data_IF_187376822602
#
_entry.id   IF_187376822602
#
_cell.length_a   1.000
_cell.length_b   1.000
_cell.length_c   1.000
_cell.angle_alpha   90.00
_cell.angle_beta   90.00
_cell.angle_gamma   90.00
#
_symmetry.space_group_name_H-M   'P 1'
#
loop_
_entity.id
_entity.type
_entity.pdbx_description
1 polymer ?
#
# COMPACT_ATOMS: atom_id res chain seq x y z
N UNK A 1 2.98 7.26 -18.79
CA UNK A 1 1.87 8.34 -18.12
C UNK A 1 1.98 7.87 -16.25
N UNK A 2 1.96 8.72 -15.39
CA UNK A 2 2.39 8.26 -13.98
C UNK A 2 1.10 7.94 -13.46
N UNK A 3 -0.22 7.99 -13.91
CA UNK A 3 -1.71 7.63 -13.31
C UNK A 3 -1.97 6.35 -13.38
N UNK A 4 -1.11 5.27 -14.27
CA UNK A 4 -1.14 3.79 -14.80
C UNK A 4 -0.64 3.49 -14.23
N UNK A 5 -0.97 1.74 -13.59
CA UNK A 5 0.10 1.04 -13.21
C UNK A 5 -0.05 -0.28 -13.53
N UNK A 6 0.90 -1.34 -13.98
CA UNK A 6 0.76 -2.65 -14.79
C UNK A 6 1.06 -2.40 -16.09
N UNK A 7 0.89 -3.58 -16.96
CA UNK A 7 1.33 -3.97 -18.62
C UNK A 7 -0.27 -4.95 -18.64
N UNK A 8 -0.61 -6.29 -18.40
CA UNK A 8 -1.74 -7.27 -18.76
C UNK A 8 -2.77 -6.38 -17.70
N UNK A 9 -2.38 -6.60 -16.42
CA UNK A 9 -3.19 -6.01 -15.26
C UNK A 9 -2.89 -4.74 -15.24
N UNK A 10 -3.60 -4.07 -15.80
CA UNK A 10 -3.50 -2.35 -15.53
C UNK A 10 -4.64 -1.20 -15.02
N UNK A 11 -4.45 -0.85 -14.12
CA UNK A 11 -4.82 0.00 -13.54
C UNK A 11 -4.49 1.69 -13.94
N UNK A 12 -5.64 2.46 -14.06
CA UNK A 12 -5.73 3.53 -13.95
C UNK A 12 -6.38 4.76 -12.96
N UNK A 13 -5.47 4.96 -11.79
CA UNK A 13 -6.53 6.12 -10.74
C UNK A 13 -6.92 7.80 -11.03
N UNK A 14 -7.60 7.65 -10.39
CA UNK A 14 -8.22 9.54 -10.81
C UNK A 14 -8.94 9.99 -9.55
N UNK A 15 -9.56 11.01 -9.35
CA UNK A 15 -10.05 11.57 -8.80
C UNK A 15 -9.36 12.60 -7.90
N UNK A 16 -9.91 13.45 -6.98
CA UNK A 16 -9.14 14.07 -5.64
C UNK A 16 -9.91 13.89 -4.42
N UNK A 17 -9.01 14.28 -3.61
CA UNK A 17 -9.23 14.04 -2.03
C UNK A 17 -11.11 15.25 -1.66
N UNK A 18 -11.47 15.80 -2.55
CA UNK A 18 -12.09 16.84 -1.81
C UNK A 18 -12.99 17.47 -3.26
N UNK A 19 -12.69 16.51 -4.61
CA UNK A 19 -13.65 16.08 -5.24
C UNK A 19 -15.11 16.12 -5.30
N UNK A 20 -15.69 15.50 -6.59
CA UNK A 20 -16.86 14.31 -6.32
C UNK A 20 -16.21 12.84 -5.93
N UNK A 21 -15.52 12.26 -5.87
CA UNK A 21 -15.23 11.78 -5.64
C UNK A 21 -13.51 10.68 -6.03
N UNK A 22 -13.13 9.57 -5.70
CA UNK A 22 -11.80 8.92 -6.08
C UNK A 22 -12.12 7.70 -6.97
N UNK A 23 -11.77 6.96 -7.58
CA UNK A 23 -11.52 5.77 -8.30
C UNK A 23 -10.33 5.10 -8.85
N UNK A 24 -11.14 3.82 -9.73
CA UNK A 24 -10.29 3.51 -10.33
C UNK A 24 -10.36 2.72 -11.86
N UNK A 25 -9.90 2.62 -13.17
CA UNK A 25 -10.37 1.37 -14.08
C UNK A 25 -9.30 1.20 -14.62
N UNK A 26 -10.07 -0.61 -14.49
CA UNK A 26 -8.96 -2.03 -14.33
C UNK A 26 -9.22 -2.38 -15.86
N UNK A 27 -8.11 -2.62 -16.69
CA UNK A 27 -8.25 -3.20 -18.07
C UNK A 27 -7.55 -4.30 -17.96
N UNK A 28 -7.46 -5.15 -18.56
CA UNK A 28 -7.18 -6.66 -18.60
C UNK A 28 -7.51 -8.01 -17.29
N UNK A 29 -8.39 -7.48 -16.24
CA UNK A 29 -8.86 -8.26 -15.62
C UNK A 29 -9.64 -9.61 -16.92
N UNK A 30 -9.46 -10.67 -16.78
CA UNK A 30 -9.76 -11.83 -16.87
C UNK A 30 -11.58 -11.94 -16.96
N UNK A 31 -12.23 -12.35 -18.04
CA UNK A 31 -13.73 -12.30 -17.80
C UNK A 31 -14.25 -13.58 -17.25
N UNK A 32 -15.23 -13.71 -16.61
CA UNK A 32 -15.98 -14.51 -16.20
C UNK A 32 -15.53 -15.02 -14.27
N UNK A 33 -14.31 -14.44 -13.65
CA UNK A 33 -14.74 -13.89 -12.08
C UNK A 33 -15.89 -13.48 -11.86
N UNK A 34 -16.43 -14.13 -10.98
CA UNK A 34 -17.42 -13.69 -10.37
C UNK A 34 -16.80 -12.39 -9.13
N UNK A 35 -17.76 -11.39 -9.57
CA UNK A 35 -17.02 -10.12 -9.12
C UNK A 35 -18.57 -9.33 -8.52
N UNK A 36 -18.28 -9.20 -7.44
CA UNK A 36 -19.52 -7.98 -6.92
C UNK A 36 -19.22 -6.99 -5.95
N UNK A 37 -19.11 -5.62 -5.18
CA UNK A 37 -18.61 -5.12 -4.53
C UNK A 37 -18.31 -5.63 -2.85
N UNK A 38 -19.41 -6.25 -2.89
CA UNK A 38 -18.76 -7.36 -1.55
C UNK A 38 -17.89 -7.97 -1.16
N UNK A 39 -17.18 -8.52 -2.44
CA UNK A 39 -15.83 -8.87 -2.45
C UNK A 39 -14.69 -7.70 -2.09
N UNK A 40 -14.88 -6.58 -2.55
CA UNK A 40 -14.02 -5.42 -2.67
C UNK A 40 -13.67 -4.40 -1.11
N UNK A 41 -15.48 -4.21 -0.77
CA UNK A 41 -15.79 -3.62 0.71
C UNK A 41 -14.88 -3.98 2.04
N UNK A 42 -14.47 -4.83 1.88
CA UNK A 42 -13.84 -5.92 3.32
C UNK A 42 -12.41 -5.25 3.37
N UNK A 43 -11.44 -5.06 1.92
CA UNK A 43 -10.52 -4.48 2.06
C UNK A 43 -10.41 -2.70 2.10
N UNK A 44 -11.61 -1.94 1.56
CA UNK A 44 -11.53 -0.40 1.88
C UNK A 44 -12.17 -0.46 3.00
N UNK A 45 -13.23 -1.04 3.79
CA UNK A 45 -13.02 -1.15 5.06
C UNK A 45 -11.75 -0.85 6.05
N UNK A 46 -10.75 -2.30 5.62
CA UNK A 46 -9.56 -1.93 6.05
C UNK A 46 -8.88 -0.88 6.21
N UNK A 47 -9.33 -0.35 5.07
CA UNK A 47 -7.89 0.66 4.41
C UNK A 47 -8.77 2.26 4.51
N UNK A 48 -10.68 2.18 4.97
CA UNK A 48 -10.78 3.34 5.11
C UNK A 48 -10.63 4.29 6.36
N UNK A 49 -10.59 5.66 6.44
CA UNK A 49 -10.49 6.51 7.64
C UNK A 49 -11.39 6.53 9.03
N UNK A 50 -11.08 6.97 10.16
CA UNK A 50 -12.08 6.86 11.21
C UNK A 50 -12.52 5.33 11.71
N UNK A 51 -12.25 4.52 11.60
CA UNK A 51 -12.02 3.22 12.30
C UNK A 51 -11.00 2.37 13.37
N UNK A 52 -10.64 3.38 14.09
CA UNK A 52 -10.18 3.44 15.53
C UNK A 52 -9.63 5.14 16.13
N UNK A 53 -9.34 4.46 17.32
CA UNK A 53 -9.24 6.02 18.05
C UNK A 53 -7.58 6.47 17.80
N UNK A 54 -6.93 5.31 17.34
CA UNK A 54 -5.09 5.60 16.49
C UNK A 54 -5.21 6.02 15.32
N UNK A 55 -5.87 6.25 14.53
CA UNK A 55 -6.33 6.86 13.11
C UNK A 55 -7.03 7.70 13.04
N UNK A 56 -6.74 8.86 11.56
CA UNK A 56 -7.67 10.26 11.67
C UNK A 56 -9.04 10.37 11.78
N UNK A 57 -9.77 11.08 12.82
CA UNK A 57 -10.85 11.02 13.22
C UNK A 57 -12.17 11.12 11.90
N UNK A 58 -11.40 11.97 10.54
CA UNK A 58 -12.47 11.80 9.20
C UNK A 58 -13.43 10.60 9.08
N UNK A 59 -14.72 10.68 8.88
CA UNK A 59 -15.37 9.37 8.67
C UNK A 59 -16.19 9.90 7.03
N UNK A 60 -15.31 8.44 6.73
CA UNK A 60 -16.67 8.05 5.45
C UNK A 60 -16.17 6.67 5.23
N UNK A 61 -17.57 6.30 5.07
CA UNK A 61 -18.05 4.86 4.57
C UNK A 61 -17.07 3.91 3.89
N UNK A 62 -16.58 5.04 2.47
CA UNK A 62 -15.37 4.35 1.53
C UNK A 62 -16.25 2.96 0.60
N UNK A 63 -17.74 3.47 0.51
CA UNK A 63 -18.78 2.61 -0.19
C UNK A 63 -17.96 2.31 -1.89
N UNK A 64 -18.12 1.50 -2.18
CA UNK A 64 -17.34 0.88 -3.54
C UNK A 64 -18.75 1.25 -4.37
N UNK A 65 -18.71 1.35 -5.47
CA UNK A 65 -19.57 0.99 -6.83
C UNK A 65 -18.99 0.76 -8.05
N UNK A 66 -19.48 -0.46 -8.37
CA UNK A 66 -18.93 -0.97 -9.87
C UNK A 66 -19.94 -0.25 -11.09
N UNK A 67 -19.12 0.26 -11.51
CA UNK A 67 -19.57 0.93 -12.94
C UNK A 67 -19.83 0.72 -14.22
N UNK A 68 -19.11 -0.54 -14.13
CA UNK A 68 -18.82 -1.44 -15.68
C UNK A 68 -18.31 -2.58 -15.84
N UNK A 69 -18.04 -3.16 -16.88
CA UNK A 69 -17.07 -4.30 -16.31
C UNK A 69 -17.35 -5.36 -16.37
N UNK A 70 -18.66 -5.22 -15.58
CA UNK A 70 -19.33 -6.97 -14.90
C UNK A 70 -20.85 -6.73 -15.47
N UNK A 71 -21.43 -8.52 -15.92
CA UNK A 71 -22.93 -8.77 -16.01
C UNK A 71 -22.86 -9.74 -15.16
N UNK A 72 -24.43 -9.46 -14.93
CA UNK A 72 -24.62 -11.10 -13.84
C UNK A 72 -23.69 -11.49 -13.07
N UNK A 73 -22.94 -10.37 -12.06
CA UNK A 73 -22.07 -10.81 -11.06
C UNK A 73 -20.87 -11.49 -11.64
N UNK A 74 -20.27 -11.10 -12.92
CA UNK A 74 -19.21 -11.72 -13.51
C UNK A 74 -18.79 -10.42 -14.13
N UNK A 75 -17.12 -10.52 -14.71
CA UNK A 75 -16.55 -9.45 -15.06
C UNK A 75 -16.88 -10.28 -16.57
N UNK A 76 -16.58 -9.14 -17.86
CA UNK A 76 -16.76 -9.02 -19.35
C UNK A 76 -15.54 -9.51 -19.96
N UNK A 77 -14.32 -9.09 -19.45
CA UNK A 77 -12.84 -9.00 -20.16
C UNK A 77 -12.68 -7.72 -20.47
N UNK A 78 -13.71 -6.90 -20.73
CA UNK A 78 -13.85 -4.89 -20.74
C UNK A 78 -13.27 -4.23 -19.43
N UNK A 79 -12.98 -2.98 -19.35
CA UNK A 79 -13.08 -1.95 -18.03
C UNK A 79 -13.74 -2.43 -17.70
N UNK A 80 -13.02 -2.54 -16.30
CA UNK A 80 -13.93 -2.08 -14.51
C UNK A 80 -13.45 -0.97 -14.59
N UNK A 81 -14.62 -0.46 -14.39
CA UNK A 81 -14.67 1.08 -13.65
C UNK A 81 -15.17 0.88 -12.19
N UNK A 82 -14.56 1.55 -11.38
CA UNK A 82 -14.94 1.79 -9.81
C UNK A 82 -14.94 3.11 -9.40
N UNK A 83 -15.75 3.17 -8.27
CA UNK A 83 -15.88 4.79 -7.64
C UNK A 83 -15.67 4.69 -5.95
N UNK A 84 -15.51 5.52 -5.31
CA UNK A 84 -15.83 6.20 -4.26
C UNK A 84 -16.58 7.30 -3.53
N UNK A 85 -17.28 7.57 -3.60
CA UNK A 85 -17.98 9.62 -3.34
C UNK A 85 -17.39 9.95 -2.22
N UNK A 86 -17.25 11.16 -2.44
CA UNK A 86 -16.33 11.89 -1.30
C UNK A 86 -17.94 12.04 -0.77
N UNK A 87 -18.00 11.81 0.81
CA UNK A 87 -19.14 12.80 1.72
C UNK A 87 -18.75 13.18 2.50
N UNK A 88 -17.57 13.49 3.33
CA UNK A 88 -17.14 14.06 4.51
C UNK A 88 -15.94 15.13 4.10
N UNK A 89 -16.32 15.66 2.67
CA UNK A 89 -14.67 16.94 2.71
C UNK A 89 -15.49 18.34 3.26
N UNK A 90 -14.19 18.85 3.97
CA UNK A 90 -14.77 20.20 4.33
C UNK A 90 -13.29 21.11 3.68
N UNK A 91 -13.49 21.62 2.60
CA UNK A 91 -12.71 22.69 2.19
C UNK A 91 -12.17 23.68 3.03
N UNK A 92 -13.03 23.97 3.94
CA UNK A 92 -12.61 25.40 4.24
C UNK A 92 -11.58 24.92 6.14
N UNK A 93 -11.59 23.92 6.18
CA UNK A 93 -10.17 23.22 7.27
C UNK A 93 -8.79 23.69 6.50
N UNK A 94 -8.86 23.87 5.19
CA UNK A 94 -7.47 23.90 4.66
C UNK A 94 -6.99 25.24 3.68
N UNK A 95 -8.10 26.47 4.08
CA UNK A 95 -7.97 27.65 3.42
C UNK A 95 -6.58 28.27 3.90
N UNK A 96 -5.96 28.19 4.99
CA UNK A 96 -4.54 28.59 4.91
C UNK A 96 -3.49 28.43 3.99
N UNK A 97 -3.59 26.43 3.55
CA UNK A 97 -2.73 25.80 2.56
C UNK A 97 -3.10 26.35 1.49
N UNK A 98 -3.95 27.27 0.98
CA UNK A 98 -4.34 28.18 -0.03
C UNK A 98 -2.85 29.05 -0.53
N UNK A 99 -2.13 29.77 0.42
CA UNK A 99 -1.38 30.47 0.53
C UNK A 99 -0.21 29.94 1.10
N UNK A 100 0.16 29.08 1.71
CA UNK A 100 1.29 28.29 2.50
C UNK A 100 1.48 27.20 1.84
N UNK A 101 2.79 26.51 1.69
CA UNK A 101 3.10 25.17 1.44
C UNK A 101 2.96 24.29 2.76
N UNK A 102 2.81 23.29 3.31
CA UNK A 102 3.23 22.20 4.04
C UNK A 102 4.64 22.06 4.27
N UNK A 103 5.31 22.55 5.20
CA UNK A 103 6.23 21.14 5.35
C UNK A 103 6.40 19.88 5.13
N UNK A 104 7.51 19.64 4.26
CA UNK A 104 7.51 17.44 3.74
C UNK A 104 6.47 17.25 3.08
N UNK A 105 5.51 18.44 2.68
CA UNK A 105 3.63 17.89 2.12
C UNK A 105 4.19 18.15 0.57
N UNK A 106 3.70 17.24 -0.33
CA UNK A 106 3.56 18.16 -1.86
C UNK A 106 3.17 19.02 -1.83
N UNK A 107 3.18 20.18 -1.30
CA UNK A 107 2.41 21.29 -1.63
C UNK A 107 2.78 21.97 -2.60
N UNK A 108 4.21 22.67 -2.68
CA UNK A 108 5.72 23.14 -3.33
C UNK A 108 5.79 22.39 -4.58
N UNK A 109 5.84 20.86 -4.60
CA UNK A 109 6.49 20.24 -5.38
C UNK A 109 5.06 20.52 -6.30
N UNK A 110 3.94 19.83 -6.45
CA UNK A 110 2.69 20.58 -7.14
C UNK A 110 2.71 21.62 -7.66
N UNK A 111 3.08 22.69 -7.18
CA UNK A 111 2.91 23.83 -7.60
C UNK A 111 4.26 23.97 -8.50
N UNK A 112 5.30 23.88 -8.17
CA UNK A 112 6.82 24.12 -8.75
C UNK A 112 6.37 23.04 -10.26
N UNK A 113 5.60 21.71 -10.31
CA UNK A 113 5.93 21.27 -11.60
C UNK A 113 4.56 21.41 -12.02
N UNK A 114 3.36 21.71 -12.06
CA UNK A 114 2.09 22.15 -12.25
C UNK A 114 1.23 23.83 -12.94
N UNK A 115 2.88 24.82 -11.77
CA UNK A 115 2.22 25.91 -11.79
C UNK A 115 1.07 26.17 -11.37
N UNK A 116 0.01 25.19 -10.56
CA UNK A 116 -0.99 25.56 -10.15
C UNK A 116 -0.84 23.95 -9.38
N UNK A 117 -2.02 24.10 -7.57
CA UNK A 117 -2.34 22.79 -7.54
C UNK A 117 -3.48 22.55 -6.75
N UNK A 118 -4.57 21.71 -6.26
CA UNK A 118 -5.46 21.98 -5.60
C UNK A 118 -5.22 21.64 -3.92
N UNK A 119 -5.05 23.03 -3.17
CA UNK A 119 -4.75 23.31 -1.72
C UNK A 119 -5.57 21.99 -1.54
N UNK A 120 -7.33 21.86 -1.54
CA UNK A 120 -8.25 21.37 -0.61
C UNK A 120 -8.31 19.71 -0.48
N UNK A 121 -7.41 20.31 0.86
CA UNK A 121 -7.06 18.15 0.98
C UNK A 121 -5.78 17.48 0.51
N UNK A 122 -5.29 18.82 -0.30
CA UNK A 122 -4.24 17.91 -0.92
C UNK A 122 -4.55 17.31 -2.77
N UNK A 123 -5.37 17.59 -2.78
CA UNK A 123 -5.88 16.46 -3.85
C UNK A 123 -5.62 15.48 -4.40
N UNK A 124 -4.56 15.19 -5.18
CA UNK A 124 -4.19 13.95 -6.18
C UNK A 124 -3.02 13.51 -4.80
N UNK A 125 -2.23 14.34 -4.22
CA UNK A 125 -0.95 13.85 -3.33
C UNK A 125 -2.03 13.35 -1.91
N UNK A 126 -2.82 13.51 -1.64
CA UNK A 126 -3.88 12.69 -0.63
C UNK A 126 -3.64 11.55 -0.14
N UNK A 127 -3.54 10.75 0.64
CA UNK A 127 -3.45 9.23 0.92
C UNK A 127 -5.12 8.56 0.38
N UNK A 128 -5.94 9.57 0.07
CA UNK A 128 -7.42 9.03 -0.62
C UNK A 128 -7.43 8.54 -1.96
N UNK A 129 -6.23 8.72 -2.67
CA UNK A 129 -6.03 8.50 -3.82
C UNK A 129 -5.80 6.77 -4.05
N UNK A 130 -5.43 6.59 -2.53
CA UNK A 130 -5.41 4.59 -2.08
C UNK A 130 -6.58 4.06 -2.52
N UNK A 131 -7.71 4.68 -2.14
CA UNK A 131 -9.01 3.86 -2.84
C UNK A 131 -8.97 2.93 -3.90
N UNK A 132 -8.48 3.90 -4.98
CA UNK A 132 -8.51 3.58 -6.16
C UNK A 132 -7.57 1.90 -6.31
N UNK A 133 -6.15 2.03 -5.58
CA UNK A 133 -5.24 1.03 -5.53
C UNK A 133 -6.16 0.15 -4.70
N UNK A 134 -6.24 0.31 -3.75
CA UNK A 134 -6.94 -0.91 -3.06
C UNK A 134 -7.99 -1.70 -2.95
N UNK A 135 -9.20 -0.98 -3.95
CA UNK A 135 -10.18 -1.39 -5.01
C UNK A 135 -9.94 -2.58 -6.14
N UNK A 136 -8.99 -1.87 -7.04
CA UNK A 136 -8.01 -3.01 -7.83
C UNK A 136 -7.12 -4.16 -7.12
N UNK A 137 -6.62 -4.02 -6.32
CA UNK A 137 -5.99 -5.01 -5.01
C UNK A 137 -7.00 -5.94 -4.87
N UNK A 138 -7.96 -5.76 -4.37
CA UNK A 138 -9.26 -6.66 -4.04
C UNK A 138 -9.29 -7.42 -5.02
N UNK A 139 -9.60 -6.83 -6.27
CA UNK A 139 -9.84 -7.87 -7.47
C UNK A 139 -8.83 -9.23 -7.86
N UNK A 140 -7.67 -8.39 -7.77
CA UNK A 140 -6.36 -8.95 -7.84
C UNK A 140 -6.15 -9.94 -6.70
N UNK A 141 -6.73 -9.56 -5.47
CA UNK A 141 -5.93 -10.43 -4.54
C UNK A 141 -6.79 -11.91 -4.71
N UNK A 142 -8.49 -11.53 -5.73
CA UNK A 142 -9.54 -12.55 -5.88
C UNK A 142 -8.86 -13.03 -7.02
N UNK A 143 -8.37 -12.92 -8.03
CA UNK A 143 -7.89 -13.91 -9.22
C UNK A 143 -6.31 -14.21 -8.64
N UNK A 144 -5.62 -14.08 -8.05
CA UNK A 144 -4.35 -14.57 -6.88
C UNK A 144 -5.04 -15.80 -6.49
N UNK A 145 -5.94 -15.80 -5.74
CA UNK A 145 -6.30 -16.84 -4.52
C UNK A 145 -7.21 -18.16 -5.46
N UNK A 146 -7.78 -17.25 -6.12
CA UNK A 146 -8.95 -18.60 -7.26
C UNK A 146 -8.17 -19.35 -7.80
N UNK A 147 -7.04 -18.24 -9.22
CA UNK A 147 -6.43 -18.96 -10.04
C UNK A 147 -5.05 -20.03 -9.50
N UNK A 148 -4.43 -19.61 -8.45
CA UNK A 148 -3.36 -19.71 -8.22
C UNK A 148 -3.10 -20.25 -6.82
N UNK A 149 -4.24 -20.12 -5.55
CA UNK A 149 -4.02 -20.41 -4.19
C UNK A 149 -2.88 -19.11 -3.58
N UNK A 150 -2.55 -18.49 -4.22
CA UNK A 150 -1.59 -17.43 -3.45
C UNK A 150 -1.94 -16.44 -2.56
N UNK A 151 -1.52 -16.28 -1.29
CA UNK A 151 -2.30 -15.30 -0.52
C UNK A 151 -1.35 -14.52 -0.21
N UNK A 152 -2.06 -13.19 -0.10
CA UNK A 152 -1.15 -11.93 -0.18
C UNK A 152 -1.63 -11.27 1.35
N UNK A 153 -0.34 -10.83 2.29
CA UNK A 153 -0.88 -10.44 3.54
C UNK A 153 0.26 -9.52 4.09
N UNK A 154 -0.15 -8.63 4.79
CA UNK A 154 0.79 -7.08 5.48
C UNK A 154 0.12 -7.25 6.84
N UNK A 155 1.38 -6.86 7.54
CA UNK A 155 1.28 -5.81 8.80
C UNK A 155 2.25 -5.29 9.70
N UNK A 156 1.71 -4.61 10.56
CA UNK A 156 2.96 -3.86 11.36
C UNK A 156 3.47 -4.32 11.98
N UNK A 157 5.31 -4.54 11.73
CA UNK A 157 6.21 -4.83 12.22
C UNK A 157 7.08 -3.83 12.71
N UNK A 158 7.09 -2.77 13.08
CA UNK A 158 7.30 -2.09 13.90
C UNK A 158 7.15 -0.40 13.64
N UNK A 159 6.48 0.45 15.26
CA UNK A 159 6.01 2.12 15.21
C UNK A 159 7.06 2.21 15.91
N UNK A 160 8.17 3.28 15.27
CA UNK A 160 9.27 3.81 15.75
C UNK A 160 10.56 2.47 16.23
N UNK A 161 10.67 2.91 17.38
CA UNK A 161 12.05 1.63 17.87
C UNK A 161 10.72 0.47 18.47
N UNK A 162 9.43 0.51 18.56
CA UNK A 162 8.73 -0.47 18.65
C UNK A 162 8.53 -1.69 17.78
N UNK A 163 9.21 -2.86 17.82
CA UNK A 163 9.54 -3.72 16.47
C UNK A 163 8.82 -5.32 17.37
N UNK A 164 8.08 -5.79 16.13
CA UNK A 164 7.80 -7.42 16.82
C UNK A 164 8.61 -8.46 15.51
N UNK A 165 8.91 -9.58 16.57
CA UNK A 165 9.25 -10.73 15.42
C UNK A 165 8.25 -11.54 15.06
N UNK A 166 7.95 -11.73 13.78
CA UNK A 166 6.87 -12.40 13.66
C UNK A 166 7.36 -13.75 12.42
N UNK A 167 6.83 -14.65 12.72
CA UNK A 167 7.61 -15.85 11.07
C UNK A 167 6.07 -15.69 9.77
N UNK A 168 6.63 -15.08 9.30
CA UNK A 168 5.92 -14.33 8.14
C UNK A 168 5.39 -15.81 7.19
N UNK A 169 6.08 -17.21 7.61
CA UNK A 169 5.39 -18.36 7.19
C UNK A 169 4.05 -19.02 7.68
N UNK A 170 3.65 -18.48 9.24
CA UNK A 170 2.64 -18.76 9.82
C UNK A 170 1.49 -18.06 10.48
N UNK A 171 1.87 -16.26 10.07
CA UNK A 171 0.57 -15.17 10.62
C UNK A 171 -0.47 -15.43 9.62
N UNK A 172 -1.49 -15.41 10.04
CA UNK A 172 -2.52 -15.31 9.94
C UNK A 172 -3.02 -13.75 9.63
N UNK A 173 -4.26 -13.99 8.76
CA UNK A 173 -5.02 -12.46 8.40
C UNK A 173 -5.99 -12.31 9.94
N UNK A 174 -6.38 -12.77 10.57
CA UNK A 174 -6.94 -13.19 11.58
C UNK A 174 -6.16 -12.21 12.99
N UNK A 175 -4.75 -13.22 13.09
CA UNK A 175 -3.54 -12.19 14.29
C UNK A 175 -3.48 -10.49 14.06
N UNK A 176 -3.82 -10.55 12.22
CA UNK A 176 -3.18 -9.25 11.58
C UNK A 176 -4.11 -8.18 12.38
N UNK A 177 -5.58 -8.87 12.09
CA UNK A 177 -6.80 -7.95 12.22
C UNK A 177 -7.25 -7.90 14.10
N UNK A 178 -6.33 -9.01 14.55
CA UNK A 178 -6.85 -9.07 15.98
C UNK A 178 -6.53 -7.64 16.85
N UNK A 179 -5.96 -6.61 16.82
CA UNK A 179 -5.58 -5.37 16.76
C UNK A 179 -5.66 -4.25 16.14
N UNK A 180 -6.31 -2.71 16.43
CA UNK A 180 -6.20 -1.13 15.90
C UNK A 180 -4.94 -0.93 15.24
N UNK A 181 -4.19 -1.62 15.78
CA UNK A 181 -2.73 -1.59 14.74
C UNK A 181 -1.75 -2.66 13.98
N UNK A 182 -2.95 -3.67 13.98
CA UNK A 182 -2.09 -4.63 13.00
C UNK A 182 -1.31 -5.21 13.02
N UNK A 183 -0.77 -5.33 14.21
CA UNK A 183 0.69 -5.84 14.49
C UNK A 183 0.22 -7.39 14.89
N UNK A 184 0.38 -8.64 14.67
CA UNK A 184 0.15 -10.04 15.34
C UNK A 184 0.39 -10.60 16.43
N UNK A 185 1.90 -9.49 16.93
CA UNK A 185 2.53 -9.51 18.52
C UNK A 185 1.51 -9.09 19.63
N UNK A 186 0.60 -9.37 20.32
CA UNK A 186 -0.32 -8.60 21.01
C UNK A 186 0.16 -7.84 21.87
N UNK A 187 1.42 -8.57 22.88
CA UNK A 187 2.03 -7.25 23.62
C UNK A 187 2.87 -6.09 23.10
N UNK A 188 3.35 -6.43 21.64
CA UNK A 188 3.60 -5.52 21.30
C UNK A 188 2.96 -4.86 20.49
N UNK A 189 2.11 -5.05 20.12
CA UNK A 189 0.65 -3.74 19.39
C UNK A 189 0.08 -3.37 21.04
N UNK A 190 -0.03 -3.63 22.22
CA UNK A 190 0.12 -3.03 23.37
C UNK A 190 0.51 -1.80 23.10
N UNK A 191 1.90 -1.68 22.85
CA UNK A 191 3.17 -0.61 23.50
C UNK A 191 3.08 0.22 21.96
N UNK A 192 2.56 -0.25 21.10
CA UNK A 192 2.70 0.80 19.66
C UNK A 192 1.35 1.36 19.64
N UNK A 193 0.23 1.11 20.14
CA UNK A 193 -1.14 1.82 20.59
C UNK A 193 -0.89 3.04 21.26
N UNK A 194 0.19 2.18 22.59
CA UNK A 194 0.08 3.78 23.73
C UNK A 194 1.19 4.42 22.71
N UNK A 195 2.00 4.14 22.05
CA UNK A 195 2.89 5.15 22.26
C UNK A 195 1.65 6.00 20.60
N UNK A 196 1.53 5.69 19.71
CA UNK A 196 0.29 6.45 18.81
C UNK A 196 -0.96 7.46 19.32
N UNK A 197 -1.19 6.80 20.35
CA UNK A 197 -2.03 7.51 21.79
C UNK A 197 -1.37 8.75 22.00
N UNK A 198 -0.02 8.34 22.40
CA UNK A 198 0.91 9.63 23.43
C UNK A 198 1.18 10.62 21.79
N UNK A 199 1.61 10.53 20.60
CA UNK A 199 1.81 11.03 19.98
C UNK A 199 0.51 12.24 19.32
N UNK A 200 -0.52 11.33 18.96
CA UNK A 200 -1.88 12.15 18.89
C UNK A 200 -1.82 13.08 20.12
N UNK A 201 -1.96 12.92 21.12
CA UNK A 201 -2.32 13.92 22.19
C UNK A 201 -1.03 15.40 22.02
N UNK A 202 0.05 14.43 21.75
CA UNK A 202 1.19 15.58 21.68
C UNK A 202 1.01 16.72 20.12
N UNK A 203 -0.05 16.40 19.65
CA UNK A 203 -0.51 16.68 18.21
C UNK A 203 0.83 16.35 16.95
N UNK A 204 1.54 14.85 17.12
CA UNK A 204 2.61 15.16 16.20
C UNK A 204 2.20 13.34 15.57
N UNK A 205 3.08 13.01 15.06
CA UNK A 205 3.23 11.87 14.38
C UNK A 205 4.43 10.64 14.08
N UNK A 206 3.98 9.69 14.14
CA UNK A 206 5.26 8.50 13.88
C UNK A 206 4.97 7.92 13.10
N UNK A 207 5.96 7.47 12.14
CA UNK A 207 6.56 6.41 11.27
C UNK A 207 6.82 5.07 11.81
N UNK A 208 7.34 4.23 10.50
CA UNK A 208 7.53 2.84 11.23
C UNK A 208 7.35 2.26 10.16
N UNK A 209 7.45 0.44 9.75
CA UNK A 209 7.42 -0.45 8.81
C UNK A 209 6.41 -0.97 8.84
N UNK A 210 5.45 -1.39 7.50
CA UNK A 210 4.88 -2.26 7.37
C UNK A 210 5.12 -3.55 6.69
N UNK A 211 5.75 -5.07 6.84
CA UNK A 211 5.86 -6.06 6.59
C UNK A 211 4.76 -6.15 5.57
N UNK A 212 5.30 -6.46 4.28
CA UNK A 212 4.42 -7.42 3.72
C UNK A 212 5.03 -8.91 3.04
N UNK A 213 3.95 -9.76 2.57
CA UNK A 213 4.26 -10.58 2.63
C UNK A 213 3.70 -12.03 1.49
N UNK A 214 3.98 -12.61 0.34
CA UNK A 214 3.04 -13.25 -0.25
C UNK A 214 3.80 -14.90 -0.20
N UNK A 215 2.27 -15.89 -0.22
CA UNK A 215 2.52 -17.51 -0.32
C UNK A 215 2.12 -17.76 -1.71
N UNK A 216 2.32 -19.38 -1.70
CA UNK A 216 1.60 -19.59 -2.58
C UNK A 216 2.09 -19.38 -3.87
N UNK A 217 2.77 -18.58 -3.87
CA UNK A 217 3.71 -18.09 -5.69
C UNK A 217 4.25 -19.11 -5.90
N UNK A 218 3.88 -19.52 -7.32
CA UNK A 218 4.46 -20.06 -8.16
C UNK A 218 6.45 -19.80 -8.87
N UNK A 219 6.90 -20.59 -8.44
CA UNK A 219 8.32 -20.50 -9.66
C UNK A 219 7.92 -19.97 -10.88
N UNK A 220 8.60 -18.90 -11.13
CA UNK A 220 9.18 -18.47 -13.18
C UNK A 220 8.57 -17.18 -12.56
N UNK A 221 7.62 -16.38 -11.80
CA UNK A 221 6.88 -15.12 -12.23
C UNK A 221 7.80 -13.99 -12.17
N UNK A 222 8.09 -13.27 -12.93
CA UNK A 222 9.15 -11.99 -12.85
C UNK A 222 9.85 -11.91 -14.01
N UNK A 223 10.19 -10.90 -14.75
CA UNK A 223 11.32 -10.80 -15.93
C UNK A 223 12.80 -10.05 -15.45
N UNK A 224 13.76 -11.09 -16.52
CA UNK A 224 14.64 -10.20 -16.66
C UNK A 224 14.56 -9.39 -17.68
N UNK A 225 15.10 -7.93 -17.75
CA UNK A 225 16.18 -7.56 -16.66
C UNK A 225 16.21 -6.55 -15.96
N UNK A 226 14.82 -5.75 -16.35
CA UNK A 226 14.67 -4.51 -16.25
C UNK A 226 13.35 -5.20 -14.88
N UNK A 227 12.11 -5.69 -15.32
CA UNK A 227 11.08 -5.71 -15.02
C UNK A 227 11.26 -7.10 -13.58
N UNK A 228 12.30 -6.77 -13.32
CA UNK A 228 12.77 -8.17 -12.12
C UNK A 228 11.26 -7.74 -11.14
N UNK A 229 11.20 -9.05 -10.63
CA UNK A 229 9.58 -9.15 -9.27
C UNK A 229 10.02 -7.73 -8.44
N UNK A 230 11.16 -8.35 -7.76
CA UNK A 230 11.79 -7.26 -6.64
C UNK A 230 12.15 -5.54 -7.02
N UNK A 231 12.26 -5.52 -8.01
CA UNK A 231 12.21 -4.22 -8.66
C UNK A 231 10.37 -3.55 -9.07
N UNK A 232 9.72 -4.31 -9.50
CA UNK A 232 8.20 -3.88 -9.71
C UNK A 232 7.79 -3.62 -8.25
N UNK A 233 8.35 -4.39 -7.55
CA UNK A 233 7.33 -4.53 -5.73
C UNK A 233 7.99 -3.51 -5.13
N UNK A 234 9.03 -3.17 -5.12
CA UNK A 234 9.78 -1.51 -5.01
C UNK A 234 8.92 -0.53 -5.60
N UNK A 235 8.78 -0.37 -7.12
CA UNK A 235 8.04 0.36 -7.49
C UNK A 235 6.90 0.96 -6.98
N UNK A 236 6.36 -0.59 -6.52
CA UNK A 236 4.90 -0.28 -6.16
C UNK A 236 4.76 0.04 -4.76
N UNK A 237 6.00 -0.33 -4.12
CA UNK A 237 5.85 0.20 -2.10
C UNK A 237 5.88 1.71 -2.27
N UNK A 238 7.11 2.48 -3.56
CA UNK A 238 7.59 3.52 -3.19
C UNK A 238 6.73 4.82 -3.81
N UNK A 239 5.78 4.02 -4.80
CA UNK A 239 4.73 4.88 -5.09
C UNK A 239 3.57 5.23 -4.08
N UNK A 240 3.37 4.31 -2.83
CA UNK A 240 2.74 4.66 -1.91
C UNK A 240 3.00 6.07 -0.91
N UNK A 241 1.89 7.04 -0.85
CA UNK A 241 2.11 8.62 0.11
C UNK A 241 2.87 7.65 1.45
N UNK A 242 3.77 8.40 1.30
CA UNK A 242 4.55 8.88 2.87
C UNK A 242 5.75 7.24 2.98
N UNK A 243 5.67 6.29 1.70
CA UNK A 243 6.86 5.35 1.96
C UNK A 243 7.89 5.71 1.29
N UNK A 244 8.86 5.57 1.94
CA UNK A 244 10.77 5.98 1.72
C UNK A 244 11.69 5.05 1.66
N UNK A 245 11.15 4.08 1.91
CA UNK A 245 12.49 2.39 1.84
C UNK A 245 12.05 1.47 1.57
N UNK A 246 12.03 0.66 0.88
CA UNK A 246 11.53 -0.41 0.53
C UNK A 246 12.86 -1.40 0.80
N UNK A 247 13.24 -2.75 1.21
CA UNK A 247 14.25 -4.11 1.08
C UNK A 247 13.08 -5.14 0.79
N UNK A 248 14.01 -6.09 0.65
CA UNK A 248 13.29 -7.89 0.26
C UNK A 248 14.36 -8.54 0.63
N UNK A 249 13.39 -9.41 1.56
CA UNK A 249 14.42 -10.80 2.19
C UNK A 249 15.54 -10.34 3.09
N UNK A 250 16.68 -10.49 3.40
CA UNK A 250 17.74 -9.83 4.30
C UNK A 250 17.85 -8.35 3.87
N UNK A 251 17.48 -7.83 2.80
CA UNK A 251 17.89 -6.56 2.64
C UNK A 251 19.06 -6.06 3.32
N UNK A 252 18.94 -4.75 3.73
CA UNK A 252 20.42 -3.95 4.24
C UNK A 252 20.85 -5.08 5.15
N UNK A 253 20.20 -5.84 5.93
CA UNK A 253 21.54 -6.94 6.74
C UNK A 253 22.05 -8.00 5.70
N UNK A 254 21.71 -8.17 5.12
CA UNK A 254 22.82 -9.12 3.68
C UNK A 254 24.50 -8.78 4.02
N UNK A 255 24.80 -7.15 4.22
CA UNK A 255 26.21 -6.33 4.12
C UNK A 255 26.85 -7.59 5.23
N UNK A 256 26.33 -7.61 5.94
CA UNK A 256 27.13 -8.50 7.57
C UNK A 256 26.95 -9.72 7.20
N UNK A 257 26.09 -10.43 5.88
CA UNK A 257 26.46 -11.68 5.56
C UNK A 257 27.77 -12.15 4.79
N UNK A 258 28.43 -13.19 5.00
CA UNK A 258 29.41 -13.80 3.45
C UNK A 258 28.40 -14.34 2.73
N UNK A 259 28.83 -14.46 1.48
CA UNK A 259 28.27 -15.38 0.60
C UNK A 259 27.58 -16.68 0.47
N UNK A 260 28.84 -17.17 1.28
CA UNK A 260 28.05 -18.65 1.85
C UNK A 260 26.96 -18.70 3.20
N UNK A 261 26.64 -17.89 3.83
CA UNK A 261 25.73 -17.57 5.17
C UNK A 261 24.71 -17.28 4.21
N UNK A 262 24.73 -16.10 3.30
CA UNK A 262 23.66 -15.62 2.64
C UNK A 262 22.84 -16.88 1.58
N UNK A 263 23.61 -17.45 0.92
CA UNK A 263 23.17 -18.31 0.36
C UNK A 263 21.97 -19.61 0.64
N UNK A 264 20.84 -19.49 -0.17
CA UNK A 264 19.93 -20.33 -0.17
C UNK A 264 20.36 -21.40 -0.88
N UNK A 265 20.73 -22.55 0.29
CA UNK A 265 20.72 -23.88 -0.71
C UNK A 265 19.94 -24.59 -1.05
N UNK A 266 19.70 -25.09 -2.24
CA UNK A 266 18.33 -25.63 -2.99
C UNK A 266 18.51 -27.41 -2.27
N UNK A 267 17.33 -27.74 -2.33
CA UNK A 267 17.24 -29.11 -1.76
C UNK A 267 15.87 -29.98 -2.70
N UNK A 268 15.75 -31.32 -3.55
CA UNK A 268 14.33 -32.24 -3.69
C UNK A 268 13.85 -32.36 -2.42
N UNK A 269 12.35 -31.79 -2.32
CA UNK A 269 11.73 -32.18 -1.63
C UNK A 269 10.38 -32.62 -2.74
N UNK A 270 10.07 -33.68 -2.32
CA UNK A 270 8.95 -34.47 -3.00
C UNK A 270 8.93 -34.27 -4.80
N UNK A 271 9.92 -33.87 -5.15
CA UNK A 271 10.36 -33.47 -6.98
C UNK A 271 10.33 -32.09 -7.26
N UNK A 272 10.05 -31.54 -6.29
CA UNK A 272 10.24 -30.02 -6.39
C UNK A 272 11.57 -29.57 -5.80
N UNK A 273 12.01 -28.39 -5.89
CA UNK A 273 13.15 -27.55 -6.28
C UNK A 273 12.49 -26.58 -4.62
N UNK A 274 13.39 -26.45 -3.74
CA UNK A 274 12.96 -25.52 -2.59
C UNK A 274 14.55 -25.41 -2.02
N UNK A 275 14.31 -24.08 -0.97
CA UNK A 275 15.44 -23.88 -0.59
C UNK A 275 15.24 -24.28 1.36
N UNK A 276 16.67 -24.30 1.86
CA UNK A 276 16.88 -24.38 3.11
C UNK A 276 16.52 -23.56 4.08
N UNK A 277 17.13 -21.75 3.41
CA UNK A 277 16.77 -20.94 3.83
C UNK A 277 16.00 -20.11 3.21
N UNK A 278 15.85 -18.75 3.28
CA UNK A 278 15.02 -17.81 2.60
C UNK A 278 15.43 -16.56 2.33
N UNK A 279 16.31 -16.47 2.16
CA UNK A 279 17.32 -15.12 2.64
C UNK A 279 17.09 -14.20 1.26
N UNK A 280 17.16 -15.00 0.47
CA UNK A 280 16.09 -14.24 -0.90
C UNK A 280 14.66 -13.75 -0.96
N UNK A 281 14.16 -13.87 -0.26
CA UNK A 281 12.59 -13.75 0.22
C UNK A 281 11.92 -14.26 -1.09
N UNK A 282 12.05 -15.52 -2.12
CA UNK A 282 11.27 -16.34 -2.54
C UNK A 282 11.77 -15.80 -4.00
N UNK A 283 12.74 -14.57 -4.36
CA UNK A 283 12.91 -14.32 -5.49
C UNK A 283 14.22 -14.50 -5.88
N UNK A 284 14.73 -14.82 -7.08
CA UNK A 284 16.52 -15.22 -7.58
C UNK A 284 16.20 -14.46 -8.95
N UNK A 285 17.16 -13.97 -9.35
CA UNK A 285 17.37 -12.85 -10.93
C UNK A 285 16.64 -12.54 -11.20
N UNK A 286 15.45 -11.71 -10.53
CA UNK A 286 14.36 -11.19 -10.89
C UNK A 286 13.09 -11.79 -11.15
N UNK A 287 13.18 -13.46 -10.51
CA UNK A 287 12.18 -14.51 -10.75
C UNK A 287 11.82 -14.90 -9.79
N UNK A 288 10.41 -15.61 -9.10
CA UNK A 288 9.95 -16.13 -8.06
C UNK A 288 10.51 -17.64 -8.22
N UNK A 289 10.62 -18.07 -6.92
CA UNK A 289 11.97 -19.55 -6.72
C UNK A 289 10.66 -20.36 -6.27
N UNK A 290 9.13 -19.86 -5.46
CA UNK A 290 8.27 -20.83 -5.33
C UNK A 290 8.46 -21.10 -3.05
N UNK A 291 8.97 -19.99 -3.11
CA UNK A 291 9.33 -19.65 -2.13
C UNK A 291 7.79 -18.55 -1.43
N UNK A 292 7.93 -18.46 -0.09
CA UNK A 292 7.50 -16.85 0.40
C UNK A 292 7.77 -15.79 0.39
N UNK A 293 7.40 -14.66 -0.57
CA UNK A 293 8.20 -13.45 -1.19
C UNK A 293 7.72 -12.83 0.55
N UNK A 294 8.32 -11.84 0.93
CA UNK A 294 8.19 -10.84 1.97
C UNK A 294 9.51 -9.75 1.73
N UNK A 295 9.03 -8.57 2.37
CA UNK A 295 9.66 -7.75 2.19
C UNK A 295 9.04 -6.55 3.16
N UNK A 296 10.19 -5.28 3.53
CA UNK A 296 9.56 -4.12 4.15
C UNK A 296 9.59 -2.91 3.59
N UNK A 297 8.48 -2.06 4.02
CA UNK A 297 8.51 -0.92 3.42
C UNK A 297 7.90 -0.44 4.75
N UNK A 298 9.20 1.14 4.62
CA UNK A 298 9.42 2.18 5.50
C UNK A 298 8.55 3.10 5.17
N UNK A 299 7.55 3.64 6.05
CA UNK A 299 6.60 4.65 6.18
C UNK A 299 6.87 6.07 7.34
N UNK A 300 7.31 7.43 6.33
CA UNK A 300 7.61 8.17 7.35
C UNK A 300 6.78 9.42 8.23
N UNK A 301 6.98 9.62 9.62
CA UNK A 301 6.10 10.64 9.95
C UNK A 301 4.97 11.51 9.27
N UNK A 302 4.03 11.31 9.39
CA UNK A 302 2.73 12.12 8.55
C UNK A 302 3.60 13.63 8.74
N UNK A 303 3.28 14.19 7.36
CA UNK A 303 4.24 15.78 7.51
C UNK A 303 2.99 16.68 8.45
N UNK A 304 1.46 16.85 8.40
CA UNK A 304 0.91 17.76 9.05
C UNK A 304 0.89 17.60 10.73
N UNK A 305 1.44 18.22 11.48
CA UNK A 305 1.42 18.02 12.86
C UNK A 305 1.07 19.46 13.76
N UNK A 306 0.06 19.21 14.66
CA UNK A 306 -0.61 20.48 15.29
C UNK A 306 0.30 21.56 15.94
N UNK A 307 2.02 21.36 15.48
CA UNK A 307 3.21 22.28 15.96
C UNK A 307 3.15 23.61 14.91
N UNK A 308 3.11 24.82 15.22
CA UNK A 308 4.15 25.34 14.20
C UNK A 308 5.12 25.02 13.80
N UNK A 309 5.52 25.35 12.45
CA UNK A 309 6.83 25.25 12.05
C UNK A 309 6.88 26.10 10.66
N UNK A 310 8.32 26.08 10.85
CA UNK A 310 8.64 27.13 9.63
C UNK A 310 8.32 26.49 7.71
N UNK A 311 7.86 27.98 7.06
CA UNK A 311 7.45 27.32 5.64
C UNK A 311 7.94 29.05 5.04
N UNK A 312 6.99 28.34 3.60
CA UNK A 312 7.01 29.73 3.42
C UNK A 312 5.46 29.89 2.18
N UNK A 313 5.75 30.64 2.12
CA UNK A 313 4.31 31.14 1.16
C UNK A 313 4.33 31.03 -0.21
N UNK A 314 3.17 31.23 -1.04
CA UNK A 314 3.15 31.59 -2.69
C UNK A 314 4.12 32.28 -3.14
N UNK A 315 4.09 33.58 -2.47
CA UNK A 315 5.15 34.85 -2.93
C UNK A 315 6.46 34.84 -2.37
N UNK A 316 6.95 33.30 -2.29
CA UNK A 316 8.21 32.78 -1.44
C UNK A 316 8.63 33.36 -0.43
N UNK A 317 8.45 34.32 0.46
CA UNK A 317 8.12 34.73 1.50
C UNK A 317 8.19 33.70 3.08
N UNK A 318 9.32 33.70 3.62
CA UNK A 318 9.25 32.97 5.21
C UNK A 318 8.10 33.28 5.89
N UNK A 319 7.94 32.32 6.26
CA UNK A 319 6.51 32.25 7.12
C UNK A 319 6.08 31.24 8.41
N UNK A 320 5.45 30.69 9.00
CA UNK A 320 4.70 29.54 9.89
C UNK A 320 3.50 29.42 9.36
N UNK A 321 3.50 27.81 9.62
CA UNK A 321 2.14 27.65 9.40
C UNK A 321 1.81 26.28 10.72
N UNK A 322 0.57 26.36 11.44
CA UNK A 322 0.37 25.42 12.29
C UNK A 322 -0.23 24.50 11.69
N UNK A 323 -0.44 23.33 11.26
CA UNK A 323 -1.36 22.32 11.24
C UNK A 323 -2.55 21.85 11.28
N UNK A 324 -3.55 22.75 11.02
CA UNK A 324 -4.62 22.61 11.19
C UNK A 324 -5.58 21.42 10.65
N UNK A 325 -6.39 20.31 11.33
CA UNK A 325 -7.48 19.33 10.46
C UNK A 325 -7.50 17.99 10.72
N UNK A 326 -7.03 17.02 10.07
CA UNK A 326 -7.95 15.64 10.64
C UNK A 326 -6.87 14.56 9.92
N UNK A 327 -5.50 14.72 10.71
CA UNK A 327 -4.46 13.75 10.47
C UNK A 327 -4.62 12.35 11.03
N UNK A 328 -3.74 11.06 10.16
CA UNK A 328 -3.31 10.46 11.15
C UNK A 328 -2.00 10.31 11.76
N UNK A 329 -1.88 10.06 13.15
CA UNK A 329 -1.13 10.02 14.31
C UNK A 329 -0.19 9.17 13.67
N UNK A 330 -0.52 8.35 12.87
CA UNK A 330 0.58 7.23 12.15
C UNK A 330 -0.62 6.20 11.48
N UNK A 331 0.27 6.69 9.89
CA UNK A 331 -0.23 5.68 8.68
C UNK A 331 -0.25 4.46 8.53
N UNK A 332 0.64 3.94 9.22
CA UNK A 332 0.74 2.04 9.47
C UNK A 332 -0.56 1.51 9.41
N UNK A 333 -1.34 1.75 10.39
CA UNK A 333 -2.76 0.51 10.03
C UNK A 333 -3.29 0.39 8.81
N UNK A 334 -3.64 2.02 8.20
CA UNK A 334 -4.31 1.98 7.00
C UNK A 334 -3.22 1.79 5.27
N UNK A 335 -2.00 1.81 6.12
CA UNK A 335 -0.84 1.57 4.81
C UNK A 335 -1.45 -0.35 4.48
N UNK A 336 -1.42 -1.13 5.53
CA UNK A 336 -1.28 -2.47 5.48
C UNK A 336 -2.37 -2.81 4.23
N UNK A 337 -3.19 -2.62 4.41
CA UNK A 337 -4.13 -2.83 3.15
C UNK A 337 -3.78 -2.10 1.70
N UNK A 338 -2.92 -1.49 1.70
CA UNK A 338 -2.43 -0.47 0.52
C UNK A 338 -1.34 -1.67 0.48
N UNK A 339 -0.59 -1.88 1.62
CA UNK A 339 1.37 -2.72 0.54
C UNK A 339 0.65 -3.95 0.32
N UNK A 340 -0.57 -4.96 0.78
CA UNK A 340 -1.33 -6.02 0.51
C UNK A 340 -2.01 -5.93 -1.10
N UNK A 341 -2.71 -4.54 -1.14
CA UNK A 341 -3.13 -4.14 -2.90
C UNK A 341 -1.96 -3.83 -3.85
N UNK A 342 -1.24 -3.63 -3.46
CA UNK A 342 0.40 -3.13 -4.40
C UNK A 342 0.38 -4.55 -4.85
N UNK A 343 1.03 -5.14 -4.07
CA UNK A 343 1.67 -6.48 -4.06
C UNK A 343 0.88 -7.13 -4.79
N UNK A 344 -0.36 -7.65 -4.57
CA UNK A 344 -1.57 -8.41 -5.59
C UNK A 344 -1.52 -7.72 -6.62
N UNK A 345 -1.48 -6.44 -7.36
CA UNK A 345 -1.44 -5.68 -8.33
C UNK A 345 -0.10 -6.07 -8.88
N UNK A 346 1.13 -6.32 -8.42
CA UNK A 346 2.37 -6.49 -9.32
C UNK A 346 2.30 -8.09 -9.50
N UNK A 347 1.79 -9.03 -8.37
CA UNK A 347 1.69 -10.57 -8.82
C UNK A 347 1.00 -11.01 -9.64
N UNK A 348 -0.32 -10.01 -9.59
CA UNK A 348 -1.62 -10.61 -11.50
C UNK A 348 -0.93 -10.19 -12.41
N UNK A 349 -0.56 -8.87 -12.41
CA UNK A 349 0.38 -8.93 -13.62
C UNK A 349 1.67 -9.76 -14.61
N UNK A 350 2.49 -10.19 -13.43
CA UNK A 350 3.31 -10.86 -13.55
C UNK A 350 2.95 -12.37 -13.85
N UNK A 351 1.83 -12.89 -13.43
CA UNK A 351 1.06 -14.18 -13.46
C UNK A 351 -0.09 -14.18 -14.84
N UNK A 352 -0.14 -13.05 -14.99
CA UNK A 352 -0.64 -13.08 -16.45
C UNK A 352 0.26 -12.80 -17.28
N UNK A 353 1.25 -12.14 -17.43
CA UNK A 353 2.91 -11.94 -18.44
C UNK A 353 3.41 -13.40 -18.44
N UNK A 354 3.48 -14.11 -17.39
CA UNK A 354 4.13 -15.58 -17.78
C UNK A 354 3.22 -16.08 -18.43
N UNK A 355 1.55 -16.44 -18.37
CA UNK A 355 0.34 -17.16 -18.71
C UNK A 355 0.78 -16.88 -20.28
N UNK A 356 1.09 -15.32 -20.96
CA UNK A 356 1.13 -15.12 -22.13
C UNK A 356 1.95 -15.56 -22.91
N UNK A 357 3.68 -15.57 -22.09
CA UNK A 357 4.91 -15.99 -22.69
C UNK A 357 5.00 -17.61 -22.67
N UNK A 358 4.93 -17.91 -21.38
CA UNK A 358 5.66 -19.82 -21.21
C UNK A 358 3.62 -20.77 -21.46
N UNK A 359 2.69 -20.00 -21.66
CA UNK A 359 1.79 -21.17 -21.50
C UNK A 359 0.78 -21.06 -20.50
#
# INVERSE_FOLDING_TARGET
>A
MANTFGQLFRITTWGESHGGGVGVVIDGCPPRLELTEADIQPDLDRRRPGQSKIVTPRKEADTVEILSGTFEGRTLGTPIMMWVRNTDARPEAYSEMAEKFRPSHADYTYFAKFGFRNWQGGGRSSARETIGRVAAGAVAKKILKQQFGVEVLAFVKQVQKISAEVDVEKVTLAQIEANIVRCPDEAIAARMIKLIERMRKAGDSVGGIVQGLARGVPPGWGEPVFDRLEADLGKAMLSLPACKGFDIGSGFDAIYLTGREHNDAFRNVRGRVRTLTNRSAGVQGGISNGETIYFRSVFKPVATVMHEQDTVDNDLKNTTLKGRGRHDPCVLPRAVPMVEAMTALVLVDHALRHKAQCG
#
